data_IF_097615766139
#
_entry.id   IF_097615766139
#
_cell.length_a   1.000
_cell.length_b   1.000
_cell.length_c   1.000
_cell.angle_alpha   90.00
_cell.angle_beta   90.00
_cell.angle_gamma   90.00
#
_symmetry.space_group_name_H-M   'P 1'
#
loop_
_entity.id
_entity.type
_entity.pdbx_description
1 polymer ?
#
# COMPACT_ATOMS: atom_id res chain seq x y z
N UNK A 1 -1.13 -0.54 3.58
CA UNK A 1 -2.15 -0.60 4.73
C UNK A 1 -2.34 -2.32 4.60
N UNK A 2 -1.53 -3.24 3.49
CA UNK A 2 -1.74 -4.35 3.83
C UNK A 2 -0.06 -5.04 3.56
N UNK A 3 -0.14 -6.00 3.94
CA UNK A 3 0.96 -7.29 3.09
C UNK A 3 0.61 -8.74 3.11
N UNK A 4 1.03 -9.22 1.64
CA UNK A 4 1.09 -10.26 1.20
C UNK A 4 2.21 -11.43 1.93
N UNK A 5 2.08 -12.65 2.09
CA UNK A 5 3.14 -13.70 2.38
C UNK A 5 2.58 -14.82 1.43
N UNK A 6 4.01 -14.90 0.56
CA UNK A 6 3.32 -16.49 0.03
C UNK A 6 4.68 -17.16 0.22
N UNK A 7 4.77 -18.39 0.25
CA UNK A 7 5.89 -19.39 0.38
C UNK A 7 5.98 -19.84 -1.02
N UNK A 8 7.40 -20.85 -1.46
CA UNK A 8 8.15 -20.95 -2.25
C UNK A 8 7.78 -20.65 -3.94
N UNK A 9 7.83 -19.55 -3.73
CA UNK A 9 7.92 -18.56 -5.05
C UNK A 9 9.33 -18.32 -5.72
N UNK A 10 9.93 -17.36 -5.42
CA UNK A 10 11.15 -17.91 -5.94
C UNK A 10 12.38 -18.82 -5.22
N UNK A 11 13.15 -19.35 -5.90
CA UNK A 11 14.35 -20.01 -5.38
C UNK A 11 13.23 -21.05 -3.87
N UNK A 12 12.26 -21.58 -3.96
CA UNK A 12 11.52 -21.91 -2.14
C UNK A 12 11.56 -21.66 -1.64
N UNK A 13 11.60 -20.08 -1.58
CA UNK A 13 11.76 -18.84 -0.68
C UNK A 13 10.48 -18.39 -0.52
N UNK A 14 10.30 -17.79 0.74
CA UNK A 14 8.59 -16.77 0.95
C UNK A 14 9.22 -15.19 0.04
N UNK A 15 8.24 -14.93 -0.71
CA UNK A 15 8.04 -13.94 -0.78
C UNK A 15 7.39 -12.77 0.32
N UNK A 16 7.62 -11.36 0.67
CA UNK A 16 6.51 -10.85 1.06
C UNK A 16 6.37 -9.48 0.25
N UNK A 17 5.06 -9.13 0.06
CA UNK A 17 4.65 -7.85 -0.85
C UNK A 17 3.99 -7.03 -0.03
N UNK A 18 4.61 -5.57 0.31
CA UNK A 18 3.91 -4.60 1.18
C UNK A 18 2.85 -3.57 0.00
N UNK A 19 1.81 -3.70 0.12
CA UNK A 19 1.06 -2.30 -0.75
C UNK A 19 0.84 -1.47 0.41
N UNK A 20 1.31 0.02 -0.28
CA UNK A 20 1.92 1.14 0.49
C UNK A 20 0.76 2.28 -0.91
N UNK A 21 -0.12 2.86 0.02
CA UNK A 21 -0.89 4.58 -0.16
C UNK A 21 0.04 5.42 -0.16
N UNK A 22 0.55 6.30 -1.27
CA UNK A 22 1.16 7.03 -1.92
C UNK A 22 0.47 8.54 -1.60
N UNK A 23 1.40 9.24 -1.13
CA UNK A 23 0.76 11.33 -1.73
C UNK A 23 1.41 11.59 -2.52
N UNK A 24 1.15 11.65 -3.75
CA UNK A 24 2.81 12.31 -4.82
C UNK A 24 2.92 13.48 -4.57
N UNK A 25 4.14 13.79 -4.62
CA UNK A 25 4.67 15.49 -4.77
C UNK A 25 4.46 16.16 -6.08
N UNK A 26 4.33 15.32 -7.14
CA UNK A 26 3.99 16.17 -7.94
C UNK A 26 3.41 15.22 -9.06
N UNK A 27 2.85 16.09 -9.98
CA UNK A 27 1.77 15.41 -11.24
C UNK A 27 2.69 15.04 -12.77
N UNK A 28 3.78 15.42 -12.78
CA UNK A 28 4.57 15.05 -13.93
C UNK A 28 4.99 13.74 -14.21
N UNK A 29 5.43 13.11 -14.78
CA UNK A 29 6.04 12.13 -14.86
C UNK A 29 6.91 11.59 -16.09
N UNK A 30 7.81 11.26 -15.54
CA UNK A 30 9.48 11.18 -16.29
C UNK A 30 9.40 9.47 -16.20
N UNK A 31 9.23 9.18 -17.46
CA UNK A 31 9.43 7.69 -17.46
C UNK A 31 10.99 7.01 -17.92
N UNK A 32 11.49 5.96 -16.80
CA UNK A 32 12.50 5.32 -16.97
C UNK A 32 12.08 4.27 -18.30
N UNK A 33 12.46 4.65 -18.99
CA UNK A 33 12.41 3.67 -20.56
C UNK A 33 13.52 2.55 -20.48
N UNK A 34 14.51 2.59 -19.80
CA UNK A 34 15.43 0.84 -19.42
C UNK A 34 14.52 0.22 -18.81
N UNK A 35 13.73 0.56 -17.89
CA UNK A 35 12.86 -0.38 -16.81
C UNK A 35 10.90 -0.69 -17.52
N UNK A 36 11.09 0.31 -17.95
CA UNK A 36 9.31 0.29 -18.32
C UNK A 36 9.05 0.86 -19.35
N UNK A 37 7.98 0.60 -19.69
CA UNK A 37 7.50 0.66 -21.61
C UNK A 37 6.79 2.08 -21.30
N UNK A 38 5.85 2.87 -20.69
CA UNK A 38 4.95 3.27 -20.43
C UNK A 38 4.32 3.62 -19.01
N UNK A 39 4.41 5.10 -18.62
CA UNK A 39 3.36 5.59 -17.33
C UNK A 39 2.48 6.57 -17.74
N UNK A 40 0.83 6.23 -16.60
CA UNK A 40 -0.11 7.22 -17.01
C UNK A 40 -0.60 7.71 -16.32
N UNK A 41 -0.99 8.74 -15.57
CA UNK A 41 -2.24 8.95 -14.36
C UNK A 41 -3.55 7.98 -15.10
N UNK A 42 -4.06 7.06 -14.17
CA UNK A 42 -5.39 6.47 -15.03
C UNK A 42 -6.49 6.93 -13.82
N UNK A 43 -7.71 7.38 -14.15
CA UNK A 43 -9.00 7.23 -13.35
C UNK A 43 -8.86 5.47 -12.96
N UNK A 44 -9.70 5.77 -11.33
CA UNK A 44 -9.10 4.47 -10.85
C UNK A 44 -10.29 3.53 -11.14
N UNK A 45 -11.96 4.42 -11.54
CA UNK A 45 -13.28 3.57 -12.45
C UNK A 45 -12.35 2.86 -13.87
N UNK A 46 -11.38 3.24 -14.26
CA UNK A 46 -10.73 2.93 -15.81
C UNK A 46 -10.05 1.29 -14.95
N UNK A 47 -9.01 1.78 -14.23
CA UNK A 47 -8.33 1.02 -13.56
C UNK A 47 -8.61 -0.08 -13.12
N UNK A 48 -10.22 -0.37 -12.43
CA UNK A 48 -10.54 -1.53 -11.75
C UNK A 48 -11.18 -2.33 -12.95
N UNK A 49 -11.75 -1.68 -13.71
CA UNK A 49 -12.07 -2.77 -15.11
C UNK A 49 -11.32 -3.47 -15.83
N UNK A 50 -9.71 -3.22 -15.41
CA UNK A 50 -8.70 -3.31 -16.34
C UNK A 50 -9.29 -5.12 -16.61
N UNK A 51 -8.66 -6.58 -17.07
CA UNK A 51 -9.62 -8.04 -16.96
C UNK A 51 -8.53 -8.52 -16.22
N UNK A 52 -7.31 -7.90 -15.78
CA UNK A 52 -6.17 -8.48 -14.76
C UNK A 52 -6.85 -7.90 -13.39
N UNK A 53 -7.52 -6.56 -13.33
CA UNK A 53 -7.85 -6.69 -11.47
C UNK A 53 -9.13 -7.37 -11.74
N UNK A 54 -9.86 -7.51 -12.64
CA UNK A 54 -10.86 -8.19 -11.86
C UNK A 54 -11.27 -9.98 -12.44
N UNK A 55 -9.80 -10.66 -13.19
CA UNK A 55 -9.98 -11.98 -13.06
C UNK A 55 -8.75 -12.65 -11.61
N UNK A 56 -8.02 -11.45 -10.73
CA UNK A 56 -7.44 -11.82 -9.79
C UNK A 56 -8.08 -11.60 -8.55
N UNK A 57 -8.44 -12.41 -7.44
CA UNK A 57 -8.96 -12.10 -6.28
C UNK A 57 -8.20 -11.04 -5.05
N UNK A 58 -6.81 -11.62 -5.76
CA UNK A 58 -5.51 -10.44 -4.38
C UNK A 58 -5.59 -9.38 -4.83
N UNK A 59 -5.91 -9.03 -6.46
CA UNK A 59 -5.78 -7.41 -6.68
C UNK A 59 -7.32 -7.03 -6.35
N UNK A 60 -8.72 -7.53 -6.48
CA UNK A 60 -9.74 -7.30 -5.76
C UNK A 60 -9.73 -7.16 -4.88
N UNK A 61 -9.10 -7.13 -3.58
CA UNK A 61 -9.13 -7.78 -2.67
C UNK A 61 -8.07 -6.24 -1.87
N UNK A 62 -7.32 -5.75 -2.53
CA UNK A 62 -6.41 -4.95 -2.87
C UNK A 62 -7.18 -3.63 -2.86
N UNK A 63 -7.66 -3.60 -4.06
CA UNK A 63 -8.29 -2.37 -4.79
C UNK A 63 -9.50 -2.26 -3.75
N UNK A 64 -10.37 -2.84 -2.60
CA UNK A 64 -11.46 -2.33 -2.21
C UNK A 64 -10.88 -2.31 -1.34
N UNK A 65 -9.70 -2.33 -0.47
CA UNK A 65 -9.28 -1.59 0.90
C UNK A 65 -8.56 -0.34 0.50
N UNK A 66 -7.91 -0.36 -0.56
CA UNK A 66 -7.62 1.21 -0.99
C UNK A 66 -9.09 2.29 -1.89
N UNK A 67 -10.29 1.33 -1.89
CA UNK A 67 -11.43 2.30 -1.89
C UNK A 67 -12.42 2.43 -0.42
N UNK A 68 -12.04 2.16 0.19
CA UNK A 68 -12.31 1.49 1.87
C UNK A 68 -11.93 2.77 2.52
N UNK A 69 -9.81 2.86 2.10
CA UNK A 69 -9.55 3.74 2.81
C UNK A 69 -9.63 5.60 2.42
N UNK A 70 -9.94 5.55 0.76
CA UNK A 70 -10.08 6.79 0.90
C UNK A 70 -11.30 7.53 0.99
N UNK A 71 -12.66 6.16 1.15
CA UNK A 71 -13.61 6.68 1.84
C UNK A 71 -14.00 7.28 3.37
N UNK A 72 -12.24 6.63 4.04
CA UNK A 72 -12.12 6.64 5.41
C UNK A 72 -12.84 5.95 6.06
N UNK A 73 -13.04 4.69 5.31
CA UNK A 73 -13.22 3.46 6.06
C UNK A 73 -12.55 2.51 7.02
N UNK A 74 -11.42 3.11 6.27
CA UNK A 74 -10.24 1.89 6.76
C UNK A 74 -8.92 2.92 7.61
N UNK A 75 -8.98 2.50 8.29
CA UNK A 75 -7.11 2.69 9.26
C UNK A 75 -5.80 2.43 8.92
N UNK A 76 -5.04 2.94 8.71
CA UNK A 76 -3.79 2.77 7.95
C UNK A 76 -2.77 2.06 9.05
N UNK A 77 -1.87 1.33 8.34
CA UNK A 77 -0.22 1.12 9.82
C UNK A 77 0.29 2.44 9.20
N UNK A 78 0.02 3.57 10.32
CA UNK A 78 0.70 4.84 10.42
C UNK A 78 2.36 4.09 10.06
N UNK A 79 3.09 4.72 10.02
CA UNK A 79 4.81 4.94 9.59
C UNK A 79 4.79 5.75 11.57
N UNK A 80 5.74 5.20 12.53
CA UNK A 80 5.98 5.70 13.26
C UNK A 80 7.56 5.96 13.88
N UNK A 81 8.44 7.00 14.21
CA UNK A 81 9.84 6.40 14.37
C UNK A 81 9.98 6.74 15.97
N UNK A 82 10.82 5.62 16.51
CA UNK A 82 10.31 5.28 17.62
C UNK A 82 11.98 4.69 18.76
N UNK A 83 12.52 4.40 18.89
CA UNK A 83 13.91 4.72 20.16
C UNK A 83 13.47 3.26 20.23
N UNK A 84 14.42 1.78 20.08
CA UNK A 84 14.08 0.92 20.38
C UNK A 84 15.33 0.25 21.86
N UNK A 85 14.57 -0.16 23.20
CA UNK A 85 15.46 -0.38 24.02
C UNK A 85 16.39 -1.83 23.53
N UNK A 86 15.86 -2.59 22.33
CA UNK A 86 16.60 -3.99 22.22
C UNK A 86 18.24 -3.23 21.61
N UNK A 87 18.71 -2.26 21.10
CA UNK A 87 19.75 -2.01 20.32
C UNK A 87 19.75 0.16 20.47
N UNK A 88 19.23 0.00 21.17
CA UNK A 88 19.20 1.50 21.43
C UNK A 88 19.28 2.71 20.01
N UNK A 89 18.72 2.32 18.65
CA UNK A 89 18.68 2.68 17.60
C UNK A 89 17.28 3.39 16.98
N UNK A 90 16.88 4.49 16.41
CA UNK A 90 16.14 4.71 15.86
C UNK A 90 15.80 3.84 15.20
N UNK A 91 14.64 3.23 15.07
CA UNK A 91 14.08 2.17 14.33
C UNK A 91 12.32 2.80 13.97
N UNK A 92 12.14 2.38 12.66
CA UNK A 92 10.47 2.58 11.93
C UNK A 92 9.72 1.18 12.06
N UNK A 93 8.68 1.59 12.80
CA UNK A 93 7.38 0.75 13.37
C UNK A 93 6.34 1.29 12.91
N UNK A 94 5.54 0.12 12.22
CA UNK A 94 4.68 0.51 11.61
C UNK A 94 3.15 0.04 12.51
N UNK A 95 2.14 0.85 12.79
CA UNK A 95 1.30 0.31 13.45
C UNK A 95 -0.29 1.37 13.82
N UNK A 96 -1.32 0.58 13.77
CA UNK A 96 -2.64 1.57 13.65
C UNK A 96 -2.91 2.42 14.92
N UNK A 97 -3.16 3.87 14.68
CA UNK A 97 -3.41 4.66 16.22
C UNK A 97 -4.95 5.17 15.68
N UNK A 98 -5.27 4.84 16.95
CA UNK A 98 -6.61 4.74 17.21
C UNK A 98 -7.21 6.28 17.41
N UNK A 99 -6.33 6.92 17.36
CA UNK A 99 -6.50 9.07 17.89
C UNK A 99 -5.64 9.83 17.36
N UNK A 100 -5.59 9.48 15.65
CA UNK A 100 -4.86 10.53 14.94
C UNK A 100 -5.60 11.44 14.34
N UNK A 101 -5.92 12.52 14.98
CA UNK A 101 -6.74 13.85 14.35
C UNK A 101 -6.39 14.34 12.89
N UNK A 102 -5.80 13.64 12.14
CA UNK A 102 -5.29 13.79 10.75
C UNK A 102 -5.98 12.20 10.13
N UNK A 103 -6.19 11.33 10.87
CA UNK A 103 -6.77 10.08 10.40
C UNK A 103 -8.18 10.42 10.84
N UNK A 104 -9.38 11.02 10.02
CA UNK A 104 -10.85 10.64 10.72
C UNK A 104 -11.62 9.12 10.14
N UNK A 105 -10.91 8.49 10.81
CA UNK A 105 -11.14 7.05 10.86
C UNK A 105 -12.14 6.28 11.80
N UNK A 106 -13.38 6.27 12.37
CA UNK A 106 -13.99 6.05 13.30
C UNK A 106 -13.47 4.62 12.92
N UNK A 107 -12.91 3.68 14.55
CA UNK A 107 -13.25 2.35 14.68
C UNK A 107 -14.40 1.98 14.47
N UNK A 108 -15.19 1.16 13.86
CA UNK A 108 -16.32 0.29 14.10
C UNK A 108 -16.10 -0.69 15.32
#
# INVERSE_FOLDING_TARGET
>A
MAFRHAQNVAFEKSDLFFVCLLKPLSKQIMVDDLEIKAAKWMPLAEFVKQPLIQGDDMFKKIIDIFIARLGKRYCELSVHQLVSKFDDKLSTLYFNTVNDPYLNCQAS
#
